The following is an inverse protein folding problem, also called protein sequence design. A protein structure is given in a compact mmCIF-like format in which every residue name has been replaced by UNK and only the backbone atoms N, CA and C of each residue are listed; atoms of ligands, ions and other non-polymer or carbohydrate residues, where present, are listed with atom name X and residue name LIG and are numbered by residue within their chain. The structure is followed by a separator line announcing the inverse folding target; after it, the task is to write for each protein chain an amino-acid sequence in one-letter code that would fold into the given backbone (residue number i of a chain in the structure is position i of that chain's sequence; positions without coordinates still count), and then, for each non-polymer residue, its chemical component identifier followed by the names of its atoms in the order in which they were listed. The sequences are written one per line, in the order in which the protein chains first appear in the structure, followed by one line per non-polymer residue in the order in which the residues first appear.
data_IF_973966883421
#
_entry.id   IF_973966883421
#
_cell.length_a   1.000
_cell.length_b   1.000
_cell.length_c   1.000
_cell.angle_alpha   90.00
_cell.angle_beta   90.00
_cell.angle_gamma   90.00
#
_symmetry.space_group_name_H-M   'P 1'
#
loop_
_entity.id
_entity.type
_entity.pdbx_description
1 polymer ?
#
# COMPACT_ATOMS: atom_id res chain seq x y z
N UNK A 1 -68.41 18.46 -8.61
CA UNK A 1 -67.51 18.45 -7.00
C UNK A 1 -67.67 18.07 -5.85
N UNK A 2 -67.34 16.62 -5.63
CA UNK A 2 -65.45 16.61 -5.04
C UNK A 2 -65.31 15.26 -5.02
N UNK A 3 -65.44 14.43 -6.81
CA UNK A 3 -64.78 13.31 -6.04
C UNK A 3 -63.05 12.65 -6.12
N UNK A 4 -62.69 13.98 -5.44
CA UNK A 4 -60.79 13.78 -5.18
C UNK A 4 -60.66 13.66 -3.91
N UNK A 5 -61.24 13.31 -2.46
CA UNK A 5 -61.09 12.59 -1.22
C UNK A 5 -60.91 11.40 -1.29
N UNK A 6 -60.70 10.54 -1.96
CA UNK A 6 -60.85 8.70 -1.47
C UNK A 6 -59.61 8.68 -2.29
N UNK A 7 -59.03 9.01 -3.34
CA UNK A 7 -57.87 8.59 -3.88
C UNK A 7 -56.43 8.94 -3.41
N UNK A 8 -56.79 10.22 -2.35
CA UNK A 8 -55.15 10.77 -2.14
C UNK A 8 -54.71 10.01 -0.69
N UNK A 9 -55.76 9.20 -0.37
CA UNK A 9 -55.43 8.79 1.01
C UNK A 9 -54.71 7.16 0.87
N UNK A 10 -55.07 6.74 -0.43
CA UNK A 10 -54.63 4.83 -0.39
C UNK A 10 -53.14 5.62 -1.39
N UNK A 11 -52.53 6.50 -1.41
CA UNK A 11 -51.23 6.65 -1.96
C UNK A 11 -49.83 6.99 -0.98
N UNK A 12 -50.63 7.09 0.37
CA UNK A 12 -49.59 7.35 1.46
C UNK A 12 -49.31 5.99 2.04
N UNK A 13 -49.92 5.05 1.74
CA UNK A 13 -49.54 3.54 2.39
C UNK A 13 -49.12 2.56 1.20
N UNK A 14 -48.50 2.85 -0.04
CA UNK A 14 -47.26 3.05 -0.59
C UNK A 14 -46.01 3.40 -0.63
N UNK A 15 -45.52 4.04 0.21
CA UNK A 15 -44.60 4.58 0.74
C UNK A 15 -43.74 4.46 1.91
N UNK A 16 -44.34 3.59 2.48
CA UNK A 16 -43.85 2.89 3.81
C UNK A 16 -43.43 1.75 4.13
N UNK A 17 -42.87 0.83 2.91
CA UNK A 17 -42.23 -0.24 3.13
C UNK A 17 -40.80 -0.65 1.97
N UNK A 18 -40.08 0.80 1.98
CA UNK A 18 -38.94 0.59 1.54
C UNK A 18 -37.77 1.10 2.32
N UNK A 19 -37.94 2.04 3.53
CA UNK A 19 -37.14 2.60 4.44
C UNK A 19 -35.52 1.60 5.59
N UNK A 20 -36.17 0.23 4.95
CA UNK A 20 -35.87 -0.62 6.24
C UNK A 20 -35.26 -1.96 5.58
N UNK A 21 -34.04 -1.37 4.54
CA UNK A 21 -33.11 -2.53 3.96
C UNK A 21 -31.81 -1.25 3.25
N UNK A 22 -31.53 -0.21 4.29
CA UNK A 22 -30.06 0.33 3.47
C UNK A 22 -29.25 0.78 4.33
N UNK A 23 -29.51 0.58 5.93
CA UNK A 23 -28.30 0.65 6.34
C UNK A 23 -27.45 0.09 5.67
N UNK A 24 -26.55 0.28 4.79
CA UNK A 24 -24.76 -0.08 4.31
C UNK A 24 -24.85 0.71 5.94
N UNK A 25 -24.27 -0.31 6.80
CA UNK A 25 -23.27 -0.73 7.58
C UNK A 25 -22.61 -0.59 6.85
N UNK A 26 -21.49 0.77 6.57
CA UNK A 26 -20.37 0.94 5.96
C UNK A 26 -19.62 -0.06 7.27
N UNK A 27 -19.43 -1.23 6.85
CA UNK A 27 -18.32 -2.06 7.88
C UNK A 27 -17.47 -1.68 7.98
N UNK A 28 -17.00 -0.55 8.99
CA UNK A 28 -15.90 -0.69 9.58
C UNK A 28 -14.53 -1.50 9.11
N UNK A 29 -13.99 -1.61 7.73
CA UNK A 29 -13.47 -2.43 7.16
C UNK A 29 -12.37 -3.11 8.03
N UNK A 30 -12.38 -3.92 9.60
CA UNK A 30 -11.82 -3.65 10.18
C UNK A 30 -10.13 -4.17 9.72
N UNK A 31 -9.49 -3.96 10.57
CA UNK A 31 -7.91 -3.95 9.88
C UNK A 31 -6.90 -5.49 10.28
N UNK A 32 -6.82 -6.59 9.67
CA UNK A 32 -6.49 -7.60 9.97
C UNK A 32 -5.01 -8.12 10.28
N UNK A 33 -4.72 -8.75 11.37
CA UNK A 33 -3.11 -8.55 11.58
C UNK A 33 -2.32 -9.11 11.10
N UNK A 34 -0.96 -8.54 10.18
CA UNK A 34 -0.09 -8.72 9.67
C UNK A 34 -0.08 -8.63 8.05
N UNK A 35 0.41 -9.46 7.22
CA UNK A 35 0.44 -8.81 5.53
C UNK A 35 -0.52 -9.99 5.11
N UNK A 36 -1.35 -9.35 3.99
CA UNK A 36 -1.92 -10.47 2.92
C UNK A 36 -1.02 -11.29 2.52
N UNK A 37 -1.71 -12.47 2.75
CA UNK A 37 -0.96 -13.69 1.77
C UNK A 37 -0.51 -13.40 0.90
N UNK A 38 -1.33 -12.83 -0.31
CA UNK A 38 -0.97 -12.52 -1.68
C UNK A 38 -0.14 -11.61 -2.09
N UNK A 39 0.73 -10.95 -0.97
CA UNK A 39 1.21 -9.86 -1.49
C UNK A 39 2.60 -10.34 -0.61
N UNK A 40 3.10 -11.35 0.27
CA UNK A 40 4.30 -12.10 0.51
C UNK A 40 5.24 -11.92 -0.49
N UNK A 41 6.27 -12.19 -0.34
CA UNK A 41 7.36 -12.91 -0.95
C UNK A 41 8.23 -11.59 -1.04
N UNK A 42 9.57 -11.84 -2.08
CA UNK A 42 10.92 -10.58 -2.09
C UNK A 42 9.74 -10.12 -3.89
N UNK A 43 10.18 -8.46 -3.80
CA UNK A 43 9.68 -7.85 -4.99
C UNK A 43 11.13 -6.62 -4.93
N UNK A 44 11.36 -6.23 -6.54
CA UNK A 44 12.10 -5.55 -6.89
C UNK A 44 11.85 -4.48 -7.95
N UNK A 45 12.33 -3.26 -7.74
CA UNK A 45 11.60 -2.62 -9.47
C UNK A 45 12.52 -2.65 -10.19
N UNK A 46 12.74 -2.55 -11.66
CA UNK A 46 12.73 -2.00 -12.43
C UNK A 46 14.66 -1.30 -11.93
N UNK A 47 15.72 -2.11 -12.46
CA UNK A 47 17.04 -0.97 -12.16
C UNK A 47 16.96 -0.19 -13.31
N UNK A 48 18.01 1.18 -12.82
CA UNK A 48 17.69 2.07 -13.64
C UNK A 48 18.99 3.11 -13.52
N UNK A 49 19.62 3.86 -14.52
CA UNK A 49 20.61 4.48 -13.69
C UNK A 49 20.24 5.93 -13.55
N UNK A 50 20.53 6.38 -11.94
CA UNK A 50 20.78 7.52 -11.78
C UNK A 50 22.40 8.21 -12.19
N UNK A 51 21.72 9.64 -12.71
CA UNK A 51 23.02 10.18 -13.07
C UNK A 51 23.61 11.30 -11.87
N UNK A 52 24.85 11.53 -11.29
CA UNK A 52 25.14 12.72 -10.26
C UNK A 52 26.13 13.18 -11.17
N UNK A 53 26.77 15.19 -10.92
CA UNK A 53 27.55 15.53 -11.18
C UNK A 53 28.48 15.87 -10.41
N UNK A 54 29.86 15.12 -9.85
CA UNK A 54 30.73 15.66 -8.99
C UNK A 54 31.93 16.16 -9.99
N UNK A 55 32.20 17.20 -9.35
CA UNK A 55 33.24 18.14 -9.45
C UNK A 55 33.47 18.11 -11.11
N UNK A 56 32.76 18.71 -11.80
CA UNK A 56 32.25 18.95 -13.50
C UNK A 56 31.80 17.46 -13.93
N UNK A 57 32.14 16.22 -13.32
CA UNK A 57 31.98 14.82 -14.03
C UNK A 57 30.74 14.69 -14.28
N UNK A 58 30.46 14.45 -15.20
CA UNK A 58 28.77 13.27 -15.04
C UNK A 58 29.46 11.84 -14.86
N UNK A 59 28.42 11.45 -13.63
CA UNK A 59 29.01 9.59 -13.39
C UNK A 59 27.64 9.61 -13.27
N UNK A 60 27.39 8.16 -13.09
CA UNK A 60 26.12 7.37 -12.87
C UNK A 60 26.71 6.23 -11.90
N UNK A 61 25.34 5.78 -11.30
CA UNK A 61 25.19 4.50 -10.81
C UNK A 61 23.52 3.97 -10.80
N UNK A 62 23.57 2.44 -10.96
CA UNK A 62 22.51 1.59 -10.85
C UNK A 62 21.77 1.80 -10.11
N UNK A 63 20.53 1.96 -9.81
CA UNK A 63 19.41 1.82 -8.60
C UNK A 63 18.02 0.90 -9.32
N UNK A 64 18.05 0.32 -7.68
CA UNK A 64 16.91 -0.23 -8.03
C UNK A 64 16.61 -0.76 -5.95
N UNK A 65 15.56 -0.04 -6.22
CA UNK A 65 14.32 -0.93 -4.56
C UNK A 65 14.46 -2.25 -4.83
N UNK A 66 14.42 -3.21 -3.33
CA UNK A 66 13.91 -4.34 -2.78
C UNK A 66 12.90 -4.00 -2.36
N UNK A 67 11.81 -5.09 -1.63
CA UNK A 67 11.17 -5.12 -0.78
C UNK A 67 11.03 -6.39 -0.35
N UNK A 68 11.04 -6.76 0.70
CA UNK A 68 10.70 -8.36 1.29
C UNK A 68 9.23 -7.94 2.06
N UNK A 69 8.17 -8.58 1.81
CA UNK A 69 6.70 -8.39 2.41
C UNK A 69 6.66 -10.08 2.98
N UNK A 70 6.48 -9.98 4.49
CA UNK A 70 6.64 -10.99 4.98
C UNK A 70 5.73 -11.45 6.04
N UNK A 71 4.88 -12.18 6.89
CA UNK A 71 3.93 -12.16 7.34
C UNK A 71 3.82 -11.16 8.79
N UNK A 72 4.34 -10.26 8.96
CA UNK A 72 4.26 -9.17 10.11
C UNK A 72 5.22 -8.48 10.24
N UNK A 73 5.97 -8.31 9.18
CA UNK A 73 6.67 -7.07 8.78
C UNK A 73 7.13 -6.49 7.43
N UNK A 74 7.07 -5.54 6.95
CA UNK A 74 7.69 -4.92 5.62
C UNK A 74 9.41 -4.38 5.78
N UNK A 75 10.03 -4.94 4.88
CA UNK A 75 11.47 -4.07 4.62
C UNK A 75 11.45 -3.73 3.52
N UNK A 76 12.10 -2.67 3.02
CA UNK A 76 12.38 -1.95 1.55
C UNK A 76 13.61 -1.04 1.71
N UNK A 77 14.83 -1.89 0.99
CA UNK A 77 16.25 -1.43 0.49
C UNK A 77 16.53 -0.93 -0.34
N UNK A 78 16.82 0.23 -0.60
CA UNK A 78 17.65 0.72 -1.43
C UNK A 78 18.78 0.02 -1.60
N UNK A 79 19.41 -0.10 -2.73
CA UNK A 79 21.12 -0.99 -3.14
C UNK A 79 21.67 -0.05 -2.55
N UNK A 80 22.20 1.27 -2.69
CA UNK A 80 23.17 2.09 -2.31
C UNK A 80 22.71 3.54 -1.39
N UNK A 81 21.08 2.64 -0.37
CA UNK A 81 20.68 4.25 0.35
C UNK A 81 20.57 3.13 1.78
N UNK A 82 19.77 3.53 2.71
CA UNK A 82 18.86 3.54 3.71
C UNK A 82 17.97 1.89 3.33
N UNK A 83 17.88 1.59 4.52
CA UNK A 83 16.75 0.62 4.29
C UNK A 83 15.67 1.12 5.78
N UNK A 84 14.41 0.76 5.08
CA UNK A 84 13.25 1.50 6.15
C UNK A 84 12.23 0.50 6.07
N UNK A 85 11.57 0.26 7.63
CA UNK A 85 10.37 -1.25 7.06
C UNK A 85 9.58 -0.82 8.53
N UNK A 86 8.65 -1.48 8.35
CA UNK A 86 7.29 -1.59 9.79
C UNK A 86 7.34 -3.12 10.41
N UNK A 87 7.23 -3.11 11.55
CA UNK A 87 6.78 -4.48 12.04
C UNK A 87 5.55 -4.44 12.54
N UNK A 88 4.94 -5.31 13.46
CA UNK A 88 3.58 -5.24 13.94
C UNK A 88 2.81 -4.69 13.06
N UNK A 89 3.01 -5.15 11.73
CA UNK A 89 1.70 -5.00 10.30
C UNK A 89 0.29 -5.26 10.42
N UNK A 90 -0.17 -4.65 9.99
CA UNK A 90 -2.12 -4.92 10.12
C UNK A 90 -2.21 -4.42 8.63
N UNK A 91 -3.35 -4.61 7.94
CA UNK A 91 -4.12 -4.60 6.52
C UNK A 91 -5.37 -4.74 6.49
N UNK A 92 -5.99 -3.86 5.74
CA UNK A 92 -7.21 -3.77 5.10
C UNK A 92 -7.22 -3.83 3.57
N UNK A 93 -8.23 -5.17 3.29
CA UNK A 93 -8.46 -4.90 1.95
C UNK A 93 -9.50 -3.96 1.32
N UNK A 94 -9.24 -3.43 0.48
CA UNK A 94 -10.00 -1.95 -0.15
C UNK A 94 -10.63 -2.64 -1.40
N UNK A 95 -10.76 -3.86 -1.96
CA UNK A 95 -11.64 -4.12 -3.24
C UNK A 95 -10.18 -4.42 -4.09
N UNK A 96 -10.50 -4.88 -5.59
CA UNK A 96 -10.01 -4.81 -6.67
C UNK A 96 -8.45 -5.19 -6.40
N UNK A 97 -7.82 -6.16 -5.81
CA UNK A 97 -6.84 -6.38 -5.17
C UNK A 97 -6.16 -5.21 -4.73
N UNK A 98 -6.46 -4.13 -3.81
CA UNK A 98 -6.02 -3.29 -3.64
C UNK A 98 -5.97 -2.81 -1.98
N UNK A 99 -4.69 -2.98 -1.27
CA UNK A 99 -4.51 -3.56 0.08
C UNK A 99 -3.93 -2.45 0.93
N UNK A 100 -4.37 -1.45 2.19
CA UNK A 100 -4.12 -0.84 2.84
C UNK A 100 -3.50 -1.48 3.60
N UNK A 101 -1.85 -0.90 4.14
CA UNK A 101 -1.27 -1.69 5.36
C UNK A 101 -0.43 -0.49 6.05
N UNK A 102 -0.17 -1.08 7.68
CA UNK A 102 0.44 -0.38 8.04
C UNK A 102 1.05 -0.98 9.12
N UNK A 103 2.07 -0.14 9.87
CA UNK A 103 2.88 -1.02 10.90
C UNK A 103 3.77 0.19 11.29
N UNK A 104 4.30 -0.05 12.68
CA UNK A 104 5.35 0.61 13.41
C UNK A 104 6.58 0.11 13.15
N UNK A 105 7.65 1.24 12.56
CA UNK A 105 8.79 1.44 12.62
C UNK A 105 9.60 2.28 13.92
N UNK A 106 10.55 1.35 14.06
CA UNK A 106 11.59 2.02 15.70
C UNK A 106 12.36 2.61 15.23
N UNK A 107 12.75 4.07 15.20
CA UNK A 107 13.67 4.62 14.57
C UNK A 107 15.07 5.26 16.26
N UNK A 108 14.97 4.78 17.12
CA UNK A 108 15.70 4.96 18.20
C UNK A 108 15.10 4.29 19.48
N UNK A 109 15.49 4.91 20.72
CA UNK A 109 15.06 4.45 21.89
C UNK A 109 13.97 5.60 22.09
N UNK A 110 12.38 4.63 22.63
CA UNK A 110 11.17 5.62 22.27
C UNK A 110 10.65 6.08 21.04
N UNK A 111 11.27 6.24 19.98
CA UNK A 111 10.93 7.22 18.65
C UNK A 111 9.64 5.65 17.85
N UNK A 112 8.43 6.22 17.79
CA UNK A 112 7.89 4.90 16.84
C UNK A 112 6.93 5.92 16.18
N UNK A 113 7.62 5.35 14.71
CA UNK A 113 6.91 6.07 13.36
C UNK A 113 5.71 5.08 12.79
N UNK A 114 4.68 5.35 12.65
CA UNK A 114 3.52 4.67 11.61
C UNK A 114 4.11 4.86 10.32
N UNK A 115 4.38 4.02 10.03
CA UNK A 115 4.33 3.97 8.44
C UNK A 115 3.25 2.92 7.59
N UNK A 116 2.49 4.04 6.46
CA UNK A 116 1.58 3.42 6.01
C UNK A 116 1.56 3.31 4.40
N UNK A 117 0.72 2.17 4.12
CA UNK A 117 1.38 2.04 2.92
C UNK A 117 0.27 1.44 2.06
N UNK A 118 0.14 1.83 0.13
CA UNK A 118 -1.56 1.41 -0.20
C UNK A 118 -0.38 0.82 -1.25
N UNK A 119 -0.67 -0.84 -1.48
CA UNK A 119 -0.30 -1.82 -2.55
C UNK A 119 -1.43 -2.19 -3.41
N UNK A 120 -1.32 -1.72 -4.49
CA UNK A 120 -2.39 -3.23 -5.71
C UNK A 120 -1.39 -3.47 -6.15
N UNK A 121 -2.01 -5.26 -6.20
CA UNK A 121 -1.55 -6.57 -6.84
C UNK A 121 -2.23 -6.49 -8.69
N UNK A 122 -1.78 -6.19 -9.21
CA UNK A 122 -1.45 -6.16 -10.68
C UNK A 122 -1.56 -7.50 -11.43
N UNK A 123 -0.48 -8.14 -11.08
CA UNK A 123 -0.12 -9.90 -11.16
C UNK A 123 -0.07 -11.04 -10.21
N UNK A 124 0.41 -11.61 -10.38
CA UNK A 124 1.41 -12.77 -9.56
C UNK A 124 2.51 -11.98 -9.40
N UNK A 125 2.44 -11.78 -10.21
CA UNK A 125 4.66 -10.67 -10.45
C UNK A 125 4.87 -9.75 -10.75
N UNK A 126 3.55 -8.53 -10.02
CA UNK A 126 3.85 -7.40 -10.05
C UNK A 126 2.95 -6.71 -9.17
N UNK A 127 3.42 -5.91 -8.71
CA UNK A 127 2.63 -5.15 -7.73
C UNK A 127 3.18 -3.21 -7.97
N UNK A 128 2.02 -2.48 -7.65
CA UNK A 128 2.07 -0.97 -7.38
C UNK A 128 2.43 -0.91 -6.15
N UNK A 129 3.14 0.02 -5.35
CA UNK A 129 3.31 0.11 -3.88
C UNK A 129 3.63 1.47 -3.88
N UNK A 130 3.05 2.19 -2.58
CA UNK A 130 3.51 4.02 -2.81
C UNK A 130 3.22 3.83 -1.11
N UNK A 131 4.03 4.72 -0.45
CA UNK A 131 4.03 4.95 0.83
C UNK A 131 3.40 6.23 0.92
N UNK A 132 2.61 6.15 1.66
CA UNK A 132 1.38 7.37 2.15
C UNK A 132 2.11 8.05 3.40
N UNK A 133 1.91 8.96 3.27
CA UNK A 133 2.02 10.23 4.23
C UNK A 133 3.18 11.41 3.96
N UNK A 134 3.87 10.56 2.79
CA UNK A 134 4.77 11.67 2.07
C UNK A 134 4.71 12.25 0.62
N UNK A 135 4.08 13.41 -0.02
CA UNK A 135 3.77 13.80 -0.71
C UNK A 135 4.73 13.68 -1.82
N UNK A 136 6.08 13.63 -1.77
CA UNK A 136 6.65 13.38 -2.97
C UNK A 136 7.26 12.16 -3.38
N UNK A 137 6.58 11.13 -2.70
CA UNK A 137 6.79 9.66 -2.99
C UNK A 137 6.31 9.51 -4.32
N UNK A 138 7.26 8.89 -5.30
CA UNK A 138 5.95 8.75 -6.51
C UNK A 138 5.20 6.98 -6.26
N UNK A 139 4.49 6.71 -6.43
CA UNK A 139 3.71 5.11 -6.56
C UNK A 139 5.01 4.72 -7.45
N UNK A 140 5.67 3.18 -7.44
CA UNK A 140 6.66 2.61 -7.61
C UNK A 140 5.90 1.27 -8.00
N UNK A 141 6.79 0.79 -8.80
CA UNK A 141 5.64 -0.53 -9.75
C UNK A 141 6.86 -1.89 -9.59
N UNK A 142 6.84 -2.70 -8.63
CA UNK A 142 7.90 -4.11 -8.11
C UNK A 142 7.07 -4.85 -9.09
N UNK A 143 8.58 -5.68 -9.31
CA UNK A 143 7.84 -7.40 -9.83
C UNK A 143 8.83 -8.24 -8.49
N UNK A 144 8.23 -9.54 -9.09
CA UNK A 144 8.45 -10.30 -7.97
C UNK A 144 9.93 -10.90 -8.43
N UNK A 145 10.47 -11.23 -7.17
CA UNK A 145 11.76 -11.73 -7.48
C UNK A 145 12.03 -12.82 -6.60
N UNK A 146 12.90 -13.66 -7.15
CA UNK A 146 13.08 -14.98 -6.33
C UNK A 146 14.17 -14.94 -4.99
N UNK A 147 15.22 -14.10 -5.32
CA UNK A 147 16.41 -14.04 -4.57
C UNK A 147 15.92 -13.38 -3.09
N UNK A 148 16.47 -13.51 -1.97
CA UNK A 148 16.66 -12.67 -0.60
C UNK A 148 17.92 -12.08 -1.44
N UNK A 149 17.81 -10.79 -1.61
CA UNK A 149 19.55 -9.94 -1.45
C UNK A 149 20.18 -10.60 -0.24
N UNK A 150 21.06 -11.27 -0.89
CA UNK A 150 22.46 -11.44 0.20
C UNK A 150 23.14 -10.21 0.22
N UNK A 151 23.68 -9.49 0.85
CA UNK A 151 24.13 -8.11 1.27
C UNK A 151 24.77 -7.28 -0.22
N UNK A 152 24.60 -6.65 -0.61
CA UNK A 152 25.39 -6.03 -1.56
C UNK A 152 26.77 -5.72 -1.24
N UNK A 153 28.21 -6.75 -1.98
CA UNK A 153 29.11 -5.72 -1.28
C UNK A 153 28.93 -4.26 -1.77
N UNK A 154 28.73 -3.54 -0.93
CA UNK A 154 28.91 -2.04 -1.78
C UNK A 154 30.36 -1.65 -2.74
N UNK A 155 30.01 -1.58 -3.59
CA UNK A 155 31.27 -1.47 -4.55
C UNK A 155 31.65 -0.42 -4.38
N UNK A 156 33.05 -0.32 -3.63
CA UNK A 156 33.85 1.06 -3.46
C UNK A 156 33.45 1.58 -4.87
N UNK A 157 33.42 2.82 -4.26
CA UNK A 157 33.97 4.31 -4.75
C UNK A 157 35.14 4.34 -4.86
N UNK A 158 35.63 3.77 -6.15
CA UNK A 158 37.28 3.86 -6.48
C UNK A 158 37.19 5.48 -7.51
#
# INVERSE_FOLDING_TARGET
MKKICRTLLLLIMALGIFSAANTQSASASSYHKGTPTALRGYWRTKIHKNYYNHGGHRDHWWGYFHAAIKSSNIRIDAVQGGAYGANKMSYRYAGNHTYYLKGKEEMGPGTVYTLKWKIKKLSSNKIKLVLLGNKDIKTMTYYKFSGRISKHTYYPYL
#
